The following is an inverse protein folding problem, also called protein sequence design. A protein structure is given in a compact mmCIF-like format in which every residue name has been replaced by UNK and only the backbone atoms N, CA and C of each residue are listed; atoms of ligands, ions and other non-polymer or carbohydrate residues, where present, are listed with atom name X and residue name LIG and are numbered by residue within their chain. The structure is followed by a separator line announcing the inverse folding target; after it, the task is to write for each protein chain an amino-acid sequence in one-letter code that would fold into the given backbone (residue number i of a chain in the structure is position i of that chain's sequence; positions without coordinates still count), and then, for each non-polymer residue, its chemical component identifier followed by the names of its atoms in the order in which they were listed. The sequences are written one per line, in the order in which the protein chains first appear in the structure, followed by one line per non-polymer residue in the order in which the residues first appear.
data_IF_379294565993
#
_entry.id   IF_379294565993
#
_cell.length_a   1.000
_cell.length_b   1.000
_cell.length_c   1.000
_cell.angle_alpha   90.00
_cell.angle_beta   90.00
_cell.angle_gamma   90.00
#
_symmetry.space_group_name_H-M   'P 1'
#
loop_
_entity.id
_entity.type
_entity.pdbx_description
1 polymer ?
#
# COMPACT_ATOMS: atom_id res chain seq x y z
N UNK A 1 -6.12 7.64 31.87
CA UNK A 1 -7.91 7.46 32.03
C UNK A 1 -8.33 8.92 31.77
N UNK A 2 -9.21 8.76 29.74
CA UNK A 2 -9.11 9.79 29.74
C UNK A 2 -10.23 10.42 30.85
N UNK A 3 -10.12 11.59 31.22
CA UNK A 3 -10.66 12.46 32.11
C UNK A 3 -12.68 12.52 31.32
N UNK A 4 -13.50 12.76 32.58
CA UNK A 4 -14.81 13.01 31.82
C UNK A 4 -14.81 13.92 30.95
N UNK A 5 -15.12 13.40 29.81
CA UNK A 5 -14.77 14.34 28.41
C UNK A 5 -14.45 15.57 28.35
N UNK A 6 -13.09 15.90 27.85
CA UNK A 6 -12.61 17.40 27.52
C UNK A 6 -14.40 18.22 27.29
N UNK A 7 -13.93 19.56 27.65
CA UNK A 7 -14.80 20.27 27.11
C UNK A 7 -14.91 20.48 25.93
N UNK A 8 -14.14 20.31 25.01
CA UNK A 8 -14.75 20.02 23.95
C UNK A 8 -15.46 19.44 23.19
N UNK A 9 -15.28 18.09 23.46
CA UNK A 9 -15.74 16.64 23.41
C UNK A 9 -17.00 16.89 23.91
N UNK A 10 -17.53 17.33 25.24
CA UNK A 10 -18.96 17.82 25.51
C UNK A 10 -20.13 19.01 24.47
N UNK A 11 -18.98 19.64 24.13
CA UNK A 11 -20.03 20.57 23.21
C UNK A 11 -20.08 19.69 21.72
N UNK A 12 -19.21 18.88 21.09
CA UNK A 12 -19.59 18.08 19.64
C UNK A 12 -21.03 17.31 19.97
N UNK A 13 -20.81 16.58 21.26
CA UNK A 13 -21.68 15.81 21.84
C UNK A 13 -23.06 16.55 21.87
N UNK A 14 -23.09 18.00 22.47
CA UNK A 14 -24.38 18.74 22.40
C UNK A 14 -24.83 18.66 20.69
N UNK A 15 -23.58 19.19 20.40
CA UNK A 15 -23.83 19.56 18.54
C UNK A 15 -24.63 17.83 18.03
N UNK A 16 -24.31 17.05 18.40
CA UNK A 16 -24.60 15.90 17.99
C UNK A 16 -26.06 15.59 17.50
N UNK A 17 -26.47 15.73 19.33
CA UNK A 17 -27.69 16.08 20.32
C UNK A 17 -28.82 16.99 19.57
N UNK A 18 -28.47 17.92 19.08
CA UNK A 18 -28.97 18.93 18.50
C UNK A 18 -29.39 18.40 16.96
N UNK A 19 -28.26 18.20 16.21
CA UNK A 19 -28.58 17.85 14.69
C UNK A 19 -29.07 16.62 14.37
N UNK A 20 -29.44 15.78 15.29
CA UNK A 20 -30.58 14.46 15.03
C UNK A 20 -32.12 15.26 15.18
N UNK A 21 -32.15 16.56 15.86
CA UNK A 21 -33.50 17.09 15.74
C UNK A 21 -33.78 17.73 13.95
N UNK A 22 -32.80 17.40 13.29
CA UNK A 22 -33.34 17.78 11.92
C UNK A 22 -32.79 16.51 10.68
N UNK A 23 -33.12 17.29 9.68
CA UNK A 23 -32.94 16.00 8.31
C UNK A 23 -31.58 16.70 7.19
N UNK A 24 -31.44 16.16 6.30
CA UNK A 24 -30.65 16.43 5.48
C UNK A 24 -31.28 17.36 4.74
N UNK A 25 -32.37 16.77 3.70
CA UNK A 25 -33.64 17.48 3.36
C UNK A 25 -33.52 19.29 3.93
N UNK A 26 -33.84 19.24 5.29
CA UNK A 26 -33.89 20.55 5.74
C UNK A 26 -33.00 21.29 5.87
N UNK A 27 -31.80 20.95 5.94
CA UNK A 27 -30.29 21.84 5.76
C UNK A 27 -29.89 22.05 4.75
N UNK A 28 -30.54 21.35 3.51
CA UNK A 28 -30.08 21.86 1.98
C UNK A 28 -31.61 22.58 1.92
N UNK A 29 -32.66 22.68 2.35
CA UNK A 29 -33.55 23.65 2.13
C UNK A 29 -33.19 25.09 2.75
N UNK A 30 -33.03 25.15 3.75
CA UNK A 30 -32.22 25.89 4.40
C UNK A 30 -30.65 27.09 4.14
N UNK A 31 -30.36 25.97 3.03
CA UNK A 31 -28.72 26.84 2.34
C UNK A 31 -28.54 26.53 1.29
N UNK A 32 -29.25 27.28 0.04
CA UNK A 32 -28.75 26.77 -1.20
C UNK A 32 -27.48 26.86 -1.86
N UNK A 33 -26.11 27.03 -0.99
CA UNK A 33 -24.90 27.06 -0.79
C UNK A 33 -24.48 25.44 -0.17
N UNK A 34 -25.51 25.19 0.01
CA UNK A 34 -24.71 24.03 1.35
C UNK A 34 -23.29 23.27 0.13
N UNK A 35 -24.06 22.71 -0.79
CA UNK A 35 -23.45 21.78 -1.92
C UNK A 35 -21.83 22.47 -1.95
N UNK A 36 -22.23 23.62 -2.10
CA UNK A 36 -20.67 24.51 -2.61
C UNK A 36 -19.51 24.55 -1.52
N UNK A 37 -20.38 24.95 -0.11
CA UNK A 37 -20.23 24.83 1.09
C UNK A 37 -19.20 23.85 2.14
N UNK A 38 -20.00 22.72 1.82
CA UNK A 38 -19.60 21.62 2.16
C UNK A 38 -19.00 20.02 1.30
N UNK A 39 -18.13 21.26 0.22
CA UNK A 39 -17.63 20.19 -0.95
C UNK A 39 -16.20 20.89 -1.18
N UNK A 40 -15.17 20.41 -1.29
CA UNK A 40 -13.61 20.36 -1.53
C UNK A 40 -13.10 19.62 -2.66
N UNK A 41 -12.27 20.51 -3.72
CA UNK A 41 -11.46 20.29 -4.40
C UNK A 41 -10.33 19.97 -3.69
N UNK A 42 -9.57 19.00 -3.89
CA UNK A 42 -8.52 18.52 -3.50
C UNK A 42 -7.14 18.15 -5.03
N UNK A 43 -6.40 18.94 -4.52
CA UNK A 43 -5.42 19.09 -5.98
C UNK A 43 -5.11 20.32 -5.98
N UNK A 44 -3.38 20.49 -6.81
CA UNK A 44 -3.82 22.12 -7.25
C UNK A 44 -2.83 22.87 -6.38
N UNK A 45 -1.36 22.22 -6.00
CA UNK A 45 -0.16 22.86 -5.49
C UNK A 45 0.96 21.99 -5.73
N UNK A 46 1.31 21.53 -7.18
CA UNK A 46 2.59 20.92 -7.65
C UNK A 46 3.06 21.07 -8.68
N UNK A 47 3.77 22.52 -8.89
CA UNK A 47 4.19 22.62 -10.12
C UNK A 47 5.37 21.60 -10.13
N UNK A 48 5.52 20.65 -9.70
CA UNK A 48 6.36 19.62 -9.80
C UNK A 48 7.03 18.79 -11.04
N UNK A 49 5.51 17.69 -11.17
CA UNK A 49 5.48 16.59 -12.58
C UNK A 49 4.69 16.77 -13.97
N UNK A 50 4.58 17.81 -14.21
CA UNK A 50 4.13 18.05 -15.15
C UNK A 50 2.59 18.25 -15.80
N UNK A 51 1.58 17.64 -14.31
CA UNK A 51 0.43 17.73 -14.44
C UNK A 51 0.30 18.92 -14.36
N UNK A 52 -0.36 19.76 -14.76
CA UNK A 52 -0.87 21.00 -14.59
C UNK A 52 -2.06 21.32 -13.66
N UNK A 53 -2.33 22.22 -12.57
CA UNK A 53 -3.31 22.29 -11.80
C UNK A 53 -5.25 21.34 -12.48
N UNK A 54 -4.91 20.35 -12.20
CA UNK A 54 -6.09 19.42 -11.97
C UNK A 54 -6.53 19.32 -10.62
N UNK A 55 -7.67 19.26 -10.29
CA UNK A 55 -8.12 18.93 -9.17
C UNK A 55 -8.15 17.22 -9.38
N UNK A 56 -7.39 16.80 -8.32
CA UNK A 56 -7.30 15.61 -8.11
C UNK A 56 -8.73 14.58 -7.87
N UNK A 57 -9.37 15.19 -6.76
CA UNK A 57 -10.50 15.11 -6.35
C UNK A 57 -11.44 15.96 -5.98
N UNK A 58 -12.92 15.62 -6.22
CA UNK A 58 -13.78 16.29 -5.39
C UNK A 58 -14.42 15.88 -4.23
N UNK A 59 -14.40 16.49 -3.46
CA UNK A 59 -15.02 15.80 -2.19
C UNK A 59 -16.10 16.67 -1.27
N UNK A 60 -17.14 15.51 -1.59
CA UNK A 60 -18.34 16.24 -0.80
C UNK A 60 -19.01 15.52 0.17
N UNK A 61 -18.83 16.16 1.16
CA UNK A 61 -19.56 16.01 2.59
C UNK A 61 -21.07 16.53 2.67
N UNK A 62 -21.20 17.50 2.13
CA UNK A 62 -22.74 18.05 2.05
C UNK A 62 -23.73 16.74 2.39
N UNK A 63 -24.11 16.05 1.76
CA UNK A 63 -25.03 14.88 2.20
C UNK A 63 -24.75 14.23 3.67
N UNK A 64 -23.80 14.32 4.52
CA UNK A 64 -23.36 14.55 5.81
C UNK A 64 -24.39 15.56 6.45
N UNK A 65 -24.97 14.53 7.59
CA UNK A 65 -25.54 15.26 9.20
C UNK A 65 -24.87 16.07 9.42
N UNK A 66 -24.37 17.57 8.84
CA UNK A 66 -23.60 18.36 9.97
C UNK A 66 -23.75 19.54 9.45
N UNK A 67 -24.38 20.88 10.15
CA UNK A 67 -24.21 21.85 9.90
C UNK A 67 -22.76 22.83 10.28
N UNK A 68 -23.24 23.91 9.69
CA UNK A 68 -21.83 24.63 9.74
C UNK A 68 -21.17 24.50 11.63
N UNK A 69 -21.86 25.08 12.77
CA UNK A 69 -21.60 25.07 14.16
C UNK A 69 -21.22 23.61 14.55
N UNK A 70 -21.81 22.50 13.82
CA UNK A 70 -21.44 21.02 13.95
C UNK A 70 -20.14 20.61 13.86
N UNK A 71 -19.66 21.31 12.29
CA UNK A 71 -18.41 21.41 12.05
C UNK A 71 -17.18 22.28 12.48
N UNK A 72 -17.77 23.59 13.08
CA UNK A 72 -17.28 24.07 13.79
C UNK A 72 -15.91 23.39 14.73
N UNK A 73 -17.03 23.53 15.65
CA UNK A 73 -17.13 22.20 16.85
C UNK A 73 -16.16 20.47 17.00
N UNK A 74 -16.44 20.17 15.72
CA UNK A 74 -15.50 18.92 15.09
C UNK A 74 -14.10 19.61 15.21
N UNK A 75 -13.91 20.85 14.42
CA UNK A 75 -12.87 21.29 14.18
C UNK A 75 -12.08 21.91 15.20
N UNK A 76 -12.49 22.52 16.46
CA UNK A 76 -11.66 23.19 17.59
C UNK A 76 -11.35 21.32 18.18
N UNK A 77 -12.24 20.40 18.71
CA UNK A 77 -11.78 19.29 18.86
C UNK A 77 -10.64 18.37 17.96
N UNK A 78 -10.32 18.83 16.75
CA UNK A 78 -9.50 18.34 15.75
C UNK A 78 -7.70 19.13 16.86
N UNK A 79 -8.43 20.13 17.06
CA UNK A 79 -6.79 20.89 17.29
C UNK A 79 -7.14 21.25 18.50
N UNK A 80 -7.49 20.43 19.64
CA UNK A 80 -7.64 20.20 21.02
C UNK A 80 -7.07 18.97 21.21
N UNK A 81 -7.08 17.97 20.46
CA UNK A 81 -6.21 16.62 20.03
C UNK A 81 -5.07 16.53 19.43
N UNK A 82 -4.95 17.99 18.90
CA UNK A 82 -3.37 18.21 17.91
C UNK A 82 -3.02 17.17 16.93
N UNK A 83 -4.21 16.96 16.34
CA UNK A 83 -4.03 16.12 15.21
C UNK A 83 -3.11 16.29 13.78
N UNK A 84 -3.18 17.44 13.57
CA UNK A 84 -1.74 18.00 13.12
C UNK A 84 -0.45 17.62 12.89
N UNK A 85 -0.18 18.57 14.78
CA UNK A 85 0.77 18.52 15.50
C UNK A 85 1.48 16.80 15.00
N UNK A 86 0.60 15.85 15.42
CA UNK A 86 0.78 14.47 15.56
C UNK A 86 1.13 13.99 14.56
N UNK A 87 0.47 14.61 13.24
CA UNK A 87 0.71 13.61 11.77
C UNK A 87 2.06 14.36 11.50
N UNK A 88 2.94 15.77 12.05
CA UNK A 88 3.63 16.13 11.61
C UNK A 88 5.06 15.62 12.21
N UNK A 89 5.02 15.36 13.06
CA UNK A 89 5.76 14.04 14.35
C UNK A 89 5.77 12.47 13.42
N UNK A 90 4.78 12.29 13.17
CA UNK A 90 4.67 10.87 12.00
C UNK A 90 5.58 10.77 10.93
N UNK A 91 5.31 12.72 10.45
CA UNK A 91 5.96 12.34 9.11
C UNK A 91 7.82 12.88 9.62
N UNK A 92 8.25 13.59 10.40
CA UNK A 92 9.33 13.86 11.15
C UNK A 92 9.89 12.29 11.58
N UNK A 93 9.66 10.90 11.63
CA UNK A 93 10.23 9.48 11.94
C UNK A 93 10.00 9.58 13.73
N UNK A 94 8.89 10.39 14.03
CA UNK A 94 9.07 9.98 15.61
C UNK A 94 8.89 8.30 15.86
N UNK A 95 8.85 7.84 16.81
CA UNK A 95 8.42 6.50 17.10
C UNK A 95 7.79 6.75 18.00
N UNK A 96 5.85 6.69 17.08
CA UNK A 96 4.90 6.55 17.02
C UNK A 96 3.84 5.52 17.44
N UNK A 97 4.88 4.49 16.89
CA UNK A 97 4.17 2.58 17.10
C UNK A 97 4.89 2.16 18.18
N UNK A 98 4.55 2.30 19.45
CA UNK A 98 5.03 2.54 20.58
C UNK A 98 5.37 0.78 21.33
N UNK A 99 4.34 -0.01 20.22
CA UNK A 99 4.38 -1.05 20.92
C UNK A 99 5.99 -1.89 19.72
N UNK A 100 5.78 -1.43 18.81
CA UNK A 100 7.44 -1.92 18.15
C UNK A 100 8.15 -0.83 18.50
N UNK A 101 8.33 0.40 19.29
CA UNK A 101 9.24 0.67 19.26
C UNK A 101 9.98 1.50 17.79
N UNK A 102 8.56 1.95 16.70
CA UNK A 102 9.09 2.09 15.72
C UNK A 102 8.10 3.00 14.44
N UNK A 103 9.56 4.00 13.77
CA UNK A 103 8.70 5.18 13.43
C UNK A 103 7.44 4.21 12.32
N UNK A 104 6.70 5.48 11.75
CA UNK A 104 5.15 5.41 10.80
C UNK A 104 5.66 6.18 9.38
N UNK A 105 6.43 5.68 8.73
CA UNK A 105 7.11 6.51 7.25
C UNK A 105 6.50 6.35 6.38
N UNK A 106 5.40 5.38 6.03
CA UNK A 106 4.67 5.47 4.71
C UNK A 106 4.61 6.49 3.74
N UNK A 107 4.24 7.71 4.14
CA UNK A 107 4.58 8.87 3.97
C UNK A 107 5.78 9.28 3.00
N UNK A 108 6.73 8.70 3.43
CA UNK A 108 8.05 9.13 2.92
C UNK A 108 8.92 7.86 1.51
N UNK A 109 7.83 6.82 1.50
CA UNK A 109 7.68 6.09 -0.10
C UNK A 109 7.02 7.03 -1.23
N UNK A 110 6.65 8.13 -0.68
CA UNK A 110 6.10 9.05 -2.36
C UNK A 110 6.65 10.38 -1.77
N UNK A 111 7.46 10.32 -0.89
CA UNK A 111 8.24 12.11 -1.05
C UNK A 111 8.91 13.08 -2.17
N UNK A 112 9.04 13.56 -2.21
CA UNK A 112 9.86 14.44 -2.96
C UNK A 112 11.14 13.99 -3.16
N UNK A 113 12.10 13.74 -4.06
CA UNK A 113 13.10 13.32 -4.03
C UNK A 113 14.39 13.94 -3.57
N UNK A 114 14.00 15.15 -3.27
CA UNK A 114 14.61 16.44 -2.68
C UNK A 114 14.12 16.51 -1.16
N UNK A 115 13.66 15.80 -0.57
CA UNK A 115 13.14 15.66 0.89
C UNK A 115 14.13 14.91 1.63
N UNK A 116 15.12 15.85 2.51
CA UNK A 116 15.82 14.52 3.66
C UNK A 116 15.14 14.89 4.83
N UNK A 117 15.09 13.50 4.93
CA UNK A 117 14.74 12.76 6.38
C UNK A 117 15.43 12.05 7.07
N UNK A 118 16.08 12.33 8.17
CA UNK A 118 17.68 11.40 8.82
C UNK A 118 16.35 10.81 10.13
N UNK A 119 16.26 9.61 9.79
CA UNK A 119 15.73 8.47 11.31
C UNK A 119 17.06 7.55 11.54
N UNK A 120 17.62 7.94 13.15
CA UNK A 120 18.66 6.96 13.56
C UNK A 120 19.62 7.02 13.24
N UNK A 121 19.98 8.22 11.95
CA UNK A 121 21.38 7.93 11.33
C UNK A 121 21.28 7.81 10.29
N UNK A 122 19.93 7.33 9.24
CA UNK A 122 19.92 7.38 7.96
C UNK A 122 19.12 7.81 7.19
N UNK A 123 19.34 8.46 6.16
CA UNK A 123 18.64 9.25 5.17
C UNK A 123 17.37 8.18 4.49
N UNK A 124 16.22 8.35 5.01
CA UNK A 124 14.89 7.22 4.95
C UNK A 124 15.03 7.54 3.24
N UNK A 125 14.75 9.14 3.16
CA UNK A 125 14.69 9.36 1.50
C UNK A 125 15.38 8.78 0.33
N UNK A 126 16.50 8.66 0.88
CA UNK A 126 17.11 8.73 -0.37
C UNK A 126 17.36 7.11 -0.29
N UNK A 127 17.09 6.16 0.60
CA UNK A 127 17.36 4.87 0.98
C UNK A 127 16.44 4.82 -0.03
N UNK A 128 15.22 5.38 0.27
CA UNK A 128 13.52 4.84 -0.73
C UNK A 128 14.13 4.73 -2.09
N UNK A 129 14.80 6.17 -2.67
CA UNK A 129 14.87 6.37 -4.22
C UNK A 129 15.56 5.47 -4.72
N UNK A 130 16.68 4.55 -3.60
CA UNK A 130 17.91 4.08 -4.40
C UNK A 130 17.08 2.71 -4.87
N UNK A 131 16.21 2.09 -3.89
CA UNK A 131 15.05 1.48 -3.93
C UNK A 131 14.22 1.29 -5.34
N UNK A 132 13.84 2.19 -5.51
CA UNK A 132 12.72 2.39 -6.65
C UNK A 132 13.63 2.60 -8.11
N UNK A 133 15.17 2.91 -8.26
CA UNK A 133 15.65 2.73 -9.30
C UNK A 133 16.01 1.74 -9.46
N UNK A 134 16.53 0.83 -8.22
CA UNK A 134 16.22 -0.83 -8.53
C UNK A 134 15.22 -1.37 -9.07
N UNK A 135 14.07 -1.35 -8.34
CA UNK A 135 12.76 -1.83 -8.58
C UNK A 135 12.60 -1.62 -10.54
N UNK A 136 12.52 -0.26 -10.97
CA UNK A 136 12.79 0.06 -12.45
C UNK A 136 13.70 -0.44 -12.87
N UNK A 137 14.68 -0.75 -12.78
CA UNK A 137 15.38 -1.16 -13.97
C UNK A 137 15.16 -2.73 -13.75
N UNK A 138 14.93 -3.38 -12.75
CA UNK A 138 14.03 -4.85 -12.66
C UNK A 138 12.98 -4.86 -13.84
N UNK A 139 12.06 -4.13 -13.56
CA UNK A 139 10.53 -3.83 -14.30
C UNK A 139 10.71 -3.78 -15.64
N UNK A 140 11.58 -2.60 -15.97
CA UNK A 140 11.78 -2.50 -17.35
C UNK A 140 12.94 -3.98 -18.26
N UNK A 141 13.44 -4.12 -17.56
CA UNK A 141 14.41 -5.28 -17.70
C UNK A 141 13.34 -6.93 -18.36
N UNK A 142 12.28 -7.23 -17.39
CA UNK A 142 11.44 -8.05 -17.37
C UNK A 142 9.90 -7.42 -18.69
N UNK A 143 10.01 -6.11 -18.50
CA UNK A 143 9.30 -6.07 -19.61
C UNK A 143 9.60 -6.30 -21.06
N UNK A 144 11.04 -5.94 -21.34
CA UNK A 144 11.83 -5.92 -22.31
C UNK A 144 12.09 -7.14 -22.53
N UNK A 145 12.64 -8.10 -22.04
CA UNK A 145 12.93 -9.74 -21.73
C UNK A 145 11.48 -10.88 -22.60
N UNK A 146 10.29 -10.00 -22.10
CA UNK A 146 8.29 -10.70 -22.81
C UNK A 146 8.91 -12.01 -22.48
N UNK A 147 9.57 -12.39 -21.53
CA UNK A 147 9.89 -13.98 -21.18
C UNK A 147 8.44 -14.26 -20.29
N UNK A 148 8.08 -13.66 -19.24
CA UNK A 148 7.30 -13.69 -18.27
C UNK A 148 5.77 -13.06 -18.80
N UNK A 149 4.59 -14.31 -19.08
CA UNK A 149 3.72 -13.42 -19.17
C UNK A 149 2.78 -13.80 -17.68
N UNK A 150 2.62 -14.41 -17.06
CA UNK A 150 2.07 -14.72 -15.83
C UNK A 150 2.86 -13.95 -15.01
N UNK A 151 2.46 -13.25 -13.66
CA UNK A 151 3.47 -13.38 -12.27
C UNK A 151 2.16 -13.47 -11.32
N UNK A 152 2.91 -14.00 -10.44
CA UNK A 152 2.40 -14.80 -9.36
C UNK A 152 2.28 -13.97 -8.03
N UNK A 153 1.66 -13.20 -7.65
CA UNK A 153 1.94 -12.29 -6.50
C UNK A 153 1.53 -13.71 -4.96
N UNK A 154 2.65 -13.71 -4.08
CA UNK A 154 2.24 -14.75 -3.26
C UNK A 154 2.30 -13.93 -1.62
N UNK A 155 1.89 -13.64 -1.22
CA UNK A 155 1.49 -13.12 -0.15
C UNK A 155 0.23 -13.12 0.60
N UNK A 156 0.02 -12.41 1.67
CA UNK A 156 -1.45 -12.00 2.51
C UNK A 156 -1.40 -11.06 3.12
N UNK A 157 -3.30 -10.44 3.23
CA UNK A 157 -3.64 -8.98 3.81
C UNK A 157 -3.04 -7.49 2.93
N UNK A 158 -1.75 -6.80 3.76
CA UNK A 158 -1.36 -6.01 3.59
C UNK A 158 0.19 -6.28 2.40
N UNK A 159 0.44 -7.42 1.84
CA UNK A 159 0.94 -8.07 0.97
C UNK A 159 0.58 -8.30 -0.48
N UNK A 160 -0.96 -7.70 -0.72
CA UNK A 160 -1.35 -8.70 -1.21
C UNK A 160 -3.12 -7.47 -1.99
N UNK A 161 -3.83 -7.19 -0.70
CA UNK A 161 -4.72 -6.31 -0.92
C UNK A 161 -4.35 -5.02 -1.73
N UNK A 162 -3.47 -4.10 -1.14
CA UNK A 162 -2.98 -3.10 -1.86
C UNK A 162 -2.71 -3.60 -3.35
N UNK A 163 -1.12 -4.25 -3.91
CA UNK A 163 -1.16 -4.92 -5.10
C UNK A 163 -2.68 -4.90 -5.83
N UNK A 164 -3.17 -5.75 -5.45
CA UNK A 164 -4.53 -6.52 -6.21
C UNK A 164 -5.53 -5.31 -6.32
N UNK A 165 -5.49 -4.38 -5.89
CA UNK A 165 -6.50 -2.98 -6.22
C UNK A 165 -5.48 -1.72 -6.86
N UNK A 166 -4.42 -2.11 -7.16
CA UNK A 166 -3.43 -1.36 -8.11
C UNK A 166 -4.55 -1.79 -9.39
N UNK A 167 -3.76 -3.17 -9.51
CA UNK A 167 -4.57 -3.88 -10.39
C UNK A 167 -5.34 -4.01 -10.93
N UNK A 168 -6.60 -4.00 -10.62
CA UNK A 168 -7.99 -4.00 -10.73
C UNK A 168 -8.42 -2.63 -10.96
N UNK A 169 -7.68 -1.88 -10.54
CA UNK A 169 -7.94 -0.49 -10.62
C UNK A 169 -7.75 -0.34 -11.99
N UNK A 170 -6.40 -0.71 -12.57
CA UNK A 170 -5.89 -0.13 -13.83
C UNK A 170 -5.79 -1.10 -15.29
N UNK A 171 -6.58 -2.29 -14.88
CA UNK A 171 -6.54 -2.91 -15.82
C UNK A 171 -7.47 -3.21 -16.95
N UNK A 172 -8.59 -2.42 -16.63
CA UNK A 172 -9.49 -1.55 -17.44
C UNK A 172 -8.76 -0.52 -18.09
N UNK A 173 -8.21 0.10 -17.54
CA UNK A 173 -7.33 1.20 -19.04
C UNK A 173 -6.75 0.48 -19.20
N UNK A 174 -5.33 -0.08 -18.93
CA UNK A 174 -3.92 0.02 -19.58
C UNK A 174 -4.23 -1.35 -19.79
N UNK A 175 -3.45 -1.74 -21.50
CA UNK A 175 -3.63 -2.81 -21.62
C UNK A 175 -2.24 -3.31 -21.33
N UNK A 176 -2.16 -4.45 -20.61
CA UNK A 176 -0.42 -5.07 -20.19
C UNK A 176 -0.61 -6.09 -20.90
N UNK A 177 0.81 -6.56 -21.48
CA UNK A 177 1.27 -8.09 -22.01
C UNK A 177 1.24 -8.81 -20.69
N UNK A 178 1.32 -8.75 -19.37
CA UNK A 178 1.37 -9.55 -18.26
C UNK A 178 -0.01 -9.61 -17.65
N UNK A 179 0.03 -10.65 -17.55
CA UNK A 179 -1.11 -11.06 -16.77
C UNK A 179 -1.05 -11.55 -14.92
N UNK A 180 -1.33 -10.32 -14.03
CA UNK A 180 -1.09 -11.09 -12.87
C UNK A 180 -2.07 -11.31 -12.28
N UNK A 181 -1.80 -12.70 -11.33
CA UNK A 181 -2.41 -13.59 -9.98
C UNK A 181 -2.30 -12.93 -8.98
N UNK A 182 -2.92 -12.87 -7.86
CA UNK A 182 -2.45 -12.69 -6.72
C UNK A 182 -3.62 -14.04 -5.57
N UNK A 183 -2.33 -14.64 -4.77
CA UNK A 183 -2.65 -15.92 -4.24
C UNK A 183 -1.96 -15.85 -2.39
N UNK A 184 -3.54 -15.11 -2.12
CA UNK A 184 -2.87 -15.51 -0.50
C UNK A 184 -3.86 -16.56 0.53
N UNK A 185 -4.35 -17.31 0.02
CA UNK A 185 -4.87 -17.94 0.62
C UNK A 185 -4.03 -19.28 1.29
N UNK A 186 -4.25 -20.01 2.55
CA UNK A 186 -3.50 -21.20 3.13
C UNK A 186 -3.76 -22.46 2.34
N UNK A 187 -5.25 -22.35 1.90
CA UNK A 187 -5.89 -23.67 1.23
C UNK A 187 -4.97 -23.75 -0.09
N UNK A 188 -4.57 -24.33 0.06
CA UNK A 188 -3.50 -25.29 -1.76
C UNK A 188 -4.64 -25.29 -2.63
N UNK A 189 -5.70 -25.35 -2.70
CA UNK A 189 -6.66 -25.38 -3.66
C UNK A 189 -6.50 -24.01 -4.91
N UNK A 190 -6.52 -22.71 -3.97
CA UNK A 190 -6.22 -21.36 -4.35
C UNK A 190 -4.94 -21.61 -5.58
N UNK A 191 -3.52 -21.96 -5.03
CA UNK A 191 -2.55 -21.89 -5.70
C UNK A 191 -2.64 -22.92 -6.68
N UNK A 192 -3.06 -24.22 -6.34
CA UNK A 192 -3.26 -25.19 -7.71
C UNK A 192 -3.93 -24.97 -8.69
N UNK A 193 -5.45 -24.07 -8.57
CA UNK A 193 -5.90 -23.78 -9.45
C UNK A 193 -5.17 -23.10 -10.27
N UNK A 194 -4.39 -21.89 -9.59
CA UNK A 194 -3.76 -20.70 -10.50
C UNK A 194 -2.97 -21.72 -11.28
N UNK A 195 -2.18 -22.42 -11.10
CA UNK A 195 -1.02 -23.28 -11.26
C UNK A 195 -1.14 -23.96 -12.46
N UNK A 196 -2.43 -24.87 -12.43
CA UNK A 196 -2.28 -25.46 -13.39
C UNK A 196 -3.26 -24.72 -14.83
N UNK A 197 -2.94 -23.72 -14.60
CA UNK A 197 -3.39 -22.57 -15.65
C UNK A 197 -2.13 -21.46 -16.52
N UNK A 198 -1.04 -22.38 -16.03
CA UNK A 198 0.50 -21.45 -16.15
C UNK A 198 1.08 -22.43 -17.20
N UNK A 199 2.44 -21.61 -17.68
CA UNK A 199 3.49 -21.87 -18.44
C UNK A 199 4.57 -21.80 -17.60
N UNK A 200 5.06 -22.87 -17.19
CA UNK A 200 5.92 -22.84 -16.39
C UNK A 200 7.59 -21.95 -16.74
N UNK A 201 7.79 -22.27 -17.84
CA UNK A 201 8.80 -20.77 -18.34
C UNK A 201 8.13 -19.79 -18.49
N UNK A 202 6.83 -19.25 -18.59
CA UNK A 202 6.78 -18.20 -19.01
C UNK A 202 5.97 -17.41 -17.21
N UNK A 203 6.46 -17.99 -16.29
CA UNK A 203 6.04 -17.70 -15.12
C UNK A 203 6.89 -16.91 -14.08
N UNK A 204 6.41 -16.14 -13.49
CA UNK A 204 7.28 -15.12 -12.59
C UNK A 204 6.48 -15.57 -11.71
N UNK A 205 7.17 -16.10 -10.07
CA UNK A 205 6.86 -15.82 -8.70
C UNK A 205 7.23 -14.74 -7.95
N UNK A 206 6.28 -13.52 -7.48
CA UNK A 206 6.68 -12.49 -6.30
C UNK A 206 6.06 -13.07 -4.99
N UNK A 207 6.91 -13.28 -4.53
CA UNK A 207 6.94 -13.98 -2.70
C UNK A 207 6.92 -12.57 -1.80
N UNK A 208 5.94 -11.94 -1.28
CA UNK A 208 5.63 -10.70 -0.58
C UNK A 208 5.68 -11.26 0.68
N UNK A 209 6.86 -10.59 1.90
CA UNK A 209 6.24 -11.05 3.27
C UNK A 209 7.19 -9.94 4.08
N UNK A 210 6.75 -9.21 5.03
CA UNK A 210 7.29 -8.32 5.56
C UNK A 210 8.46 -9.33 6.48
N UNK A 211 7.62 -9.79 7.64
CA UNK A 211 8.63 -10.73 8.30
C UNK A 211 9.86 -12.15 7.81
N UNK A 212 8.78 -12.48 6.37
CA UNK A 212 9.22 -14.12 5.91
C UNK A 212 8.63 -14.96 7.06
N UNK A 213 8.17 -15.23 7.58
CA UNK A 213 7.39 -15.89 8.97
C UNK A 213 6.06 -16.52 8.73
N UNK A 214 5.42 -15.46 7.66
CA UNK A 214 4.08 -15.93 7.52
C UNK A 214 3.85 -17.08 7.04
N UNK A 215 3.14 -18.16 7.16
CA UNK A 215 2.74 -19.55 7.15
C UNK A 215 2.31 -19.93 5.94
N UNK A 216 1.02 -19.24 5.40
CA UNK A 216 0.13 -18.77 4.34
C UNK A 216 1.11 -18.54 3.11
N UNK A 217 2.05 -17.25 3.08
CA UNK A 217 2.97 -16.91 2.25
C UNK A 217 3.86 -18.07 2.22
N UNK A 218 4.51 -19.07 2.73
CA UNK A 218 6.00 -19.59 3.11
C UNK A 218 5.22 -20.77 2.26
N UNK A 219 4.10 -21.47 2.47
CA UNK A 219 3.32 -22.71 2.03
C UNK A 219 2.95 -22.87 0.60
N UNK A 220 2.23 -21.35 0.50
CA UNK A 220 2.75 -21.69 -0.70
C UNK A 220 3.68 -21.30 -1.71
N UNK A 221 4.73 -20.51 -1.29
CA UNK A 221 5.99 -20.45 -1.99
C UNK A 221 6.50 -21.48 -2.02
N UNK A 222 6.35 -22.70 -1.34
CA UNK A 222 6.75 -24.03 -1.34
C UNK A 222 6.19 -24.82 -2.61
N UNK A 223 4.73 -24.85 -2.57
CA UNK A 223 3.80 -25.25 -3.58
C UNK A 223 4.08 -25.01 -4.80
N UNK A 224 4.36 -23.50 -5.28
CA UNK A 224 4.75 -23.06 -6.40
C UNK A 224 6.34 -23.50 -7.11
N UNK A 225 7.48 -23.69 -5.74
CA UNK A 225 8.62 -24.04 -6.06
C UNK A 225 9.10 -25.66 -6.66
N UNK A 226 7.80 -26.59 -6.40
CA UNK A 226 7.30 -27.97 -6.32
C UNK A 226 7.37 -27.77 -7.18
N UNK A 227 6.03 -27.23 -7.92
CA UNK A 227 5.55 -27.04 -9.39
C UNK A 227 6.56 -26.68 -10.18
N UNK A 228 7.13 -25.93 -9.97
CA UNK A 228 8.04 -25.35 -10.83
C UNK A 228 9.01 -26.09 -11.65
N UNK A 229 9.54 -27.27 -10.56
CA UNK A 229 10.73 -27.89 -10.23
C UNK A 229 10.22 -29.18 -11.38
N UNK A 230 9.26 -29.90 -11.12
CA UNK A 230 8.12 -31.05 -11.81
C UNK A 230 8.00 -30.33 -13.55
N UNK A 231 7.66 -29.15 -13.67
CA UNK A 231 7.51 -28.86 -14.87
C UNK A 231 8.71 -28.19 -15.87
N UNK A 232 9.58 -28.03 -15.19
CA UNK A 232 10.71 -27.72 -15.73
C UNK A 232 11.79 -29.20 -15.58
N UNK A 233 11.44 -30.23 -15.21
CA UNK A 233 11.90 -31.46 -15.21
C UNK A 233 13.26 -31.00 -14.57
N UNK A 234 13.44 -30.22 -13.35
CA UNK A 234 14.91 -30.18 -12.55
C UNK A 234 15.12 -30.56 -11.32
N UNK A 235 15.58 -30.73 -10.32
CA UNK A 235 15.46 -30.52 -8.90
C UNK A 235 15.32 -29.45 -8.14
N UNK A 236 14.52 -29.85 -7.07
CA UNK A 236 14.11 -28.38 -6.42
C UNK A 236 15.76 -27.63 -5.65
N UNK A 237 16.82 -28.28 -6.07
CA UNK A 237 17.52 -27.29 -5.40
C UNK A 237 18.82 -26.44 -6.86
N UNK A 238 18.25 -26.99 -8.25
CA UNK A 238 18.49 -26.38 -9.88
C UNK A 238 18.22 -24.52 -9.21
N UNK A 239 19.36 -23.94 -9.85
CA UNK A 239 19.87 -22.54 -9.84
C UNK A 239 18.74 -21.52 -10.96
N UNK A 240 17.98 -22.74 -11.64
CA UNK A 240 17.66 -21.92 -13.00
C UNK A 240 16.05 -21.41 -12.37
N UNK A 241 15.52 -22.21 -11.40
CA UNK A 241 14.40 -21.85 -10.57
C UNK A 241 14.48 -20.39 -9.88
N UNK A 242 15.37 -20.35 -9.32
CA UNK A 242 15.48 -18.79 -8.45
C UNK A 242 15.79 -17.90 -9.67
N UNK A 243 15.54 -17.51 -11.23
CA UNK A 243 15.35 -16.68 -12.27
C UNK A 243 13.81 -16.72 -12.57
N UNK A 244 13.15 -17.71 -11.80
CA UNK A 244 11.64 -17.60 -11.68
C UNK A 244 10.97 -16.96 -10.23
N UNK A 245 11.80 -16.51 -9.07
CA UNK A 245 11.10 -16.30 -8.08
C UNK A 245 12.11 -14.95 -7.55
N UNK A 246 11.21 -13.79 -7.39
CA UNK A 246 11.78 -12.30 -6.73
C UNK A 246 10.89 -12.44 -5.10
N UNK A 247 11.87 -12.03 -4.28
CA UNK A 247 11.54 -12.12 -2.71
C UNK A 247 11.65 -10.54 -2.36
N UNK A 248 9.90 -9.82 -1.99
CA UNK A 248 9.93 -8.63 -1.38
C UNK A 248 9.74 -8.91 0.52
N UNK A 249 10.78 -8.13 1.20
CA UNK A 249 10.89 -8.33 2.37
C UNK A 249 11.75 -7.42 3.32
N UNK A 250 11.31 -7.34 4.77
CA UNK A 250 11.74 -6.19 5.41
C UNK A 250 13.45 -6.98 5.74
N UNK A 251 13.37 -8.33 5.62
CA UNK A 251 14.67 -9.45 6.56
C UNK A 251 14.78 -10.34 4.88
N UNK A 252 15.43 -9.74 4.02
CA UNK A 252 15.89 -11.11 2.64
C UNK A 252 16.17 -12.01 3.32
N UNK A 253 17.40 -11.79 3.98
CA UNK A 253 17.83 -13.44 4.36
C UNK A 253 17.17 -14.48 5.23
N UNK A 254 15.90 -14.09 5.76
CA UNK A 254 15.29 -15.08 6.27
C UNK A 254 14.80 -15.67 4.73
N UNK A 255 14.68 -15.44 3.81
CA UNK A 255 13.59 -15.90 2.71
C UNK A 255 14.74 -17.00 2.48
N UNK A 256 15.88 -16.70 2.19
CA UNK A 256 16.99 -17.53 1.82
C UNK A 256 17.11 -19.30 2.92
N UNK A 257 16.86 -18.77 4.19
CA UNK A 257 16.82 -19.43 5.11
C UNK A 257 15.54 -20.65 5.45
N UNK A 258 14.51 -19.99 4.87
CA UNK A 258 12.99 -20.51 4.37
C UNK A 258 12.87 -21.52 3.21
N UNK A 259 14.07 -21.32 2.11
CA UNK A 259 14.04 -22.44 1.09
C UNK A 259 13.40 -21.21 0.19
N UNK A 260 13.33 -20.54 -0.17
CA UNK A 260 13.15 -19.41 -0.63
C UNK A 260 14.83 -18.47 -1.26
N UNK A 261 14.79 -19.24 -2.54
CA UNK A 261 15.63 -18.78 -3.21
C UNK A 261 15.60 -18.40 -4.46
N UNK A 262 15.53 -16.54 -4.81
CA UNK A 262 15.46 -15.86 -5.55
C UNK A 262 16.59 -15.39 -6.24
N UNK A 263 16.88 -14.68 -7.87
CA UNK A 263 17.52 -14.40 -8.29
C UNK A 263 17.64 -12.91 -8.59
N UNK A 264 16.55 -12.18 -8.02
CA UNK A 264 16.39 -10.80 -7.18
C UNK A 264 15.69 -10.57 -6.30
N UNK A 265 15.67 -9.76 -5.11
CA UNK A 265 15.47 -9.49 -3.95
C UNK A 265 14.98 -8.06 -4.12
N UNK A 266 13.92 -7.52 -3.24
CA UNK A 266 13.68 -6.08 -2.87
C UNK A 266 13.02 -5.98 -1.54
N UNK A 267 13.69 -4.54 -1.49
CA UNK A 267 13.32 -4.32 0.22
C UNK A 267 12.70 -3.53 0.37
N UNK A 268 11.44 -4.21 1.54
CA UNK A 268 10.87 -3.02 2.60
C UNK A 268 11.09 -2.97 3.83
N UNK A 269 10.73 -1.45 4.34
CA UNK A 269 11.16 -1.44 5.86
C UNK A 269 10.21 -1.85 6.91
N UNK A 270 10.92 -1.76 8.25
CA UNK A 270 10.36 -2.11 9.20
C UNK A 270 9.11 -1.30 9.70
N UNK A 271 9.67 0.35 9.22
CA UNK A 271 8.79 1.57 9.56
C UNK A 271 7.45 1.71 8.22
N UNK A 272 7.38 0.71 7.33
CA UNK A 272 6.03 0.45 6.56
C UNK A 272 5.53 -0.65 7.24
N UNK A 273 4.19 0.09 7.77
CA UNK A 273 2.83 -0.79 8.24
C UNK A 273 2.34 -1.53 7.19
N UNK A 274 2.06 -3.16 7.38
CA UNK A 274 1.56 -3.97 6.13
C UNK A 274 0.72 -3.01 4.92
N UNK A 275 -0.39 -2.76 5.87
CA UNK A 275 -1.50 -1.94 5.26
C UNK A 275 -1.06 -0.53 4.82
N UNK A 276 -0.19 -0.25 4.69
CA UNK A 276 -0.06 1.27 4.49
C UNK A 276 1.67 0.93 3.07
N UNK A 277 1.86 -0.31 2.48
CA UNK A 277 2.64 -1.08 1.99
C UNK A 277 2.61 -0.91 0.51
N UNK A 278 1.31 -0.35 -0.03
CA UNK A 278 0.77 -0.42 -1.27
C UNK A 278 1.92 0.64 -1.83
N UNK A 279 2.81 1.25 -1.95
CA UNK A 279 3.84 2.59 -2.48
C UNK A 279 5.33 1.83 -2.22
N UNK A 280 5.45 0.82 -1.79
CA UNK A 280 6.60 0.20 -1.70
C UNK A 280 6.86 -0.71 -2.81
N UNK A 281 7.91 -1.61 -2.45
CA UNK A 281 8.29 -2.87 -3.73
C UNK A 281 7.07 -3.79 -3.07
N UNK A 282 6.21 -3.80 -2.47
CA UNK A 282 5.02 -4.74 -2.20
C UNK A 282 4.17 -4.84 -3.61
N UNK A 283 4.47 -3.62 -4.24
CA UNK A 283 3.42 -3.27 -5.70
C UNK A 283 4.03 -3.69 -6.71
N UNK A 284 5.26 -4.37 -6.59
CA UNK A 284 6.07 -4.86 -7.98
C UNK A 284 5.65 -5.64 -8.95
N UNK A 285 4.29 -6.66 -8.74
CA UNK A 285 3.24 -7.18 -9.63
C UNK A 285 2.47 -6.63 -10.84
N UNK A 286 2.03 -5.23 -9.82
CA UNK A 286 1.13 -4.41 -10.75
C UNK A 286 2.61 -3.52 -11.37
N UNK A 287 3.60 -2.91 -10.82
CA UNK A 287 4.46 -2.49 -11.23
C UNK A 287 5.28 -3.08 -12.45
N UNK A 288 5.15 -4.79 -12.85
CA UNK A 288 5.40 -5.04 -13.90
C UNK A 288 4.51 -5.46 -15.12
N UNK A 289 3.20 -5.00 -14.59
CA UNK A 289 1.88 -5.43 -15.23
C UNK A 289 1.99 -3.96 -16.36
N UNK A 290 2.10 -3.22 -15.67
CA UNK A 290 2.15 -1.68 -16.11
C UNK A 290 2.82 -0.41 -16.16
N UNK A 291 4.34 -0.88 -15.54
CA UNK A 291 5.46 -0.15 -15.88
C UNK A 291 5.58 0.83 -14.80
#
# INVERSE_FOLDING_TARGET
MADEGSKVWQRVLAQGSRITATSLRVLFDQDSTRSERFSRYLGGNTAQNGLANQDLAFVDFSKQLIDQQALNELLVLARDLQIVEQFTEMRNGLKLNFTEQQSVLHTALRADINTSLIVDGEDVVAEVQAERKALKRFVDAVRTDKRFRKVINIGIGGSDLGPALIYDALFGTYNSEVECVFVANIDAHEIKSVLNKCIAAETLFVVCSKSFNTVETLSNARIAKQWLAEKLGVEIGDKILAEHFVVVSAYPDRAAKSGVVAANSFKIWPWVGGRYSISSAMSLAPMIAFG
#
